data_IF_591557850879
#
_entry.id   IF_591557850879
#
_cell.length_a   1.000
_cell.length_b   1.000
_cell.length_c   1.000
_cell.angle_alpha   90.00
_cell.angle_beta   90.00
_cell.angle_gamma   90.00
#
_symmetry.space_group_name_H-M   'P 1'
#
loop_
_entity.id
_entity.type
_entity.pdbx_description
1 polymer ?
#
# COMPACT_ATOMS: atom_id res chain seq x y z
N UNK A 1 -32.70 0.93 41.00
CA UNK A 1 -31.59 -0.10 40.57
C UNK A 1 -31.75 -0.11 39.31
N UNK A 2 -31.36 0.33 38.13
CA UNK A 2 -31.44 -0.21 36.36
C UNK A 2 -29.82 0.50 35.69
N UNK A 3 -29.48 -0.57 35.83
CA UNK A 3 -28.07 -1.45 34.96
C UNK A 3 -28.38 -1.32 33.55
N UNK A 4 -27.44 0.09 33.22
CA UNK A 4 -27.34 -0.14 31.73
C UNK A 4 -26.38 -0.78 31.07
N UNK A 5 -26.86 -1.83 30.69
CA UNK A 5 -25.72 -2.22 29.35
C UNK A 5 -24.90 -1.91 28.36
N UNK A 6 -23.61 -1.12 28.58
CA UNK A 6 -23.00 -0.43 27.71
C UNK A 6 -22.47 -1.85 26.41
N UNK A 7 -23.35 -1.60 25.52
CA UNK A 7 -22.44 -2.61 24.11
C UNK A 7 -21.61 -2.13 23.41
N UNK A 8 -20.30 -2.43 24.05
CA UNK A 8 -18.99 -2.06 23.43
C UNK A 8 -18.66 -3.09 22.50
N UNK A 9 -19.04 -2.19 21.09
CA UNK A 9 -19.12 -2.74 19.69
C UNK A 9 -17.95 -2.80 19.61
N UNK A 10 -17.04 -4.09 19.83
CA UNK A 10 -15.74 -4.02 18.72
C UNK A 10 -15.68 -3.99 17.62
N UNK A 11 -15.13 -2.78 17.06
CA UNK A 11 -15.10 -2.61 15.77
C UNK A 11 -14.14 -3.67 15.38
N UNK A 12 -13.92 -4.87 14.42
CA UNK A 12 -12.64 -6.04 13.90
C UNK A 12 -12.42 -5.11 13.35
N UNK A 13 -11.10 -4.07 13.64
CA UNK A 13 -10.38 -3.67 12.53
C UNK A 13 -9.84 -4.78 12.43
N UNK A 14 -9.92 -5.07 10.81
CA UNK A 14 -8.87 -6.02 10.16
C UNK A 14 -7.44 -5.25 10.04
N UNK A 15 -6.38 -6.00 10.42
CA UNK A 15 -5.27 -5.42 10.29
C UNK A 15 -4.56 -6.00 8.93
N UNK A 16 -4.75 -4.92 7.98
CA UNK A 16 -4.76 -4.82 6.45
C UNK A 16 -3.27 -4.16 6.14
N UNK A 17 -2.56 -3.60 7.46
CA UNK A 17 -1.05 -3.17 7.35
C UNK A 17 -0.50 -4.53 6.93
N UNK A 18 -0.45 -5.37 7.65
CA UNK A 18 0.54 -6.73 7.75
C UNK A 18 0.14 -8.38 7.10
N UNK A 19 -1.83 -8.05 6.98
CA UNK A 19 -2.28 -9.47 6.32
C UNK A 19 -2.95 -10.06 7.65
N UNK A 20 -2.88 -9.83 8.59
CA UNK A 20 -3.07 -10.66 9.70
C UNK A 20 -5.23 -10.94 9.88
N UNK A 21 -5.29 -12.42 9.22
CA UNK A 21 -6.70 -12.77 9.38
C UNK A 21 -7.68 -13.02 10.46
N UNK A 22 -8.95 -12.65 10.45
CA UNK A 22 -9.49 -12.62 12.10
C UNK A 22 -10.05 -14.13 12.52
N UNK A 23 -9.93 -14.26 13.29
CA UNK A 23 -10.37 -15.89 14.15
C UNK A 23 -12.09 -16.18 13.84
N UNK A 24 -12.52 -16.66 12.69
CA UNK A 24 -13.89 -17.00 12.17
C UNK A 24 -14.09 -17.48 11.43
N UNK A 25 -14.83 -18.73 12.35
CA UNK A 25 -14.69 -19.89 11.70
C UNK A 25 -15.54 -19.85 9.69
N UNK A 26 -14.88 -20.62 9.02
CA UNK A 26 -15.36 -20.43 7.73
C UNK A 26 -16.87 -21.37 7.44
N UNK A 27 -17.65 -20.23 6.59
CA UNK A 27 -18.40 -21.46 5.22
C UNK A 27 -17.95 -20.61 4.14
N UNK A 28 -17.30 -21.30 3.33
CA UNK A 28 -16.88 -21.08 1.45
C UNK A 28 -18.06 -21.94 1.05
N UNK A 29 -18.27 -20.73 0.00
CA UNK A 29 -19.26 -20.79 -0.79
C UNK A 29 -18.36 -20.18 -2.64
N UNK A 30 -17.82 -21.43 -3.12
CA UNK A 30 -17.25 -21.21 -4.48
C UNK A 30 -18.08 -20.68 -5.47
N UNK A 31 -17.32 -19.46 -5.91
CA UNK A 31 -17.78 -19.74 -7.44
C UNK A 31 -16.48 -19.41 -8.18
N UNK A 32 -16.87 -20.03 -9.37
CA UNK A 32 -15.12 -20.22 -10.37
C UNK A 32 -15.91 -19.54 -11.61
N UNK A 33 -14.06 -18.38 -12.43
CA UNK A 33 -14.38 -18.18 -13.10
C UNK A 33 -12.42 -18.82 -13.43
N UNK A 34 -12.00 -18.82 -15.13
CA UNK A 34 -11.37 -19.47 -15.37
C UNK A 34 -10.03 -18.61 -15.35
N UNK A 35 -8.59 -19.16 -14.68
CA UNK A 35 -7.10 -18.86 -14.41
C UNK A 35 -6.78 -19.24 -16.12
N UNK A 36 -5.82 -18.40 -16.50
CA UNK A 36 -5.28 -18.53 -17.55
C UNK A 36 -3.52 -19.17 -17.28
N UNK A 37 -3.17 -20.50 -17.16
CA UNK A 37 -2.11 -21.05 -16.70
C UNK A 37 -1.23 -21.13 -18.53
N UNK A 38 -0.37 -20.43 -18.52
CA UNK A 38 0.68 -20.75 -19.59
C UNK A 38 1.42 -21.85 -20.02
N UNK A 39 0.90 -22.49 -20.88
CA UNK A 39 1.81 -23.74 -21.57
C UNK A 39 2.71 -23.14 -22.60
N UNK A 40 3.93 -23.49 -22.62
CA UNK A 40 4.86 -23.15 -23.55
C UNK A 40 4.86 -23.97 -25.08
N UNK A 41 4.80 -23.72 -26.03
CA UNK A 41 5.15 -24.18 -27.31
C UNK A 41 6.00 -23.45 -28.26
N UNK A 42 7.78 -24.36 -28.69
CA UNK A 42 8.56 -23.65 -29.64
C UNK A 42 8.32 -23.65 -30.97
N UNK A 43 9.12 -22.67 -31.82
CA UNK A 43 9.55 -22.85 -33.02
C UNK A 43 10.04 -22.03 -33.46
N UNK A 44 11.14 -21.22 -34.01
CA UNK A 44 11.99 -20.65 -34.55
C UNK A 44 11.81 -19.70 -35.70
N UNK A 45 12.69 -18.36 -35.90
CA UNK A 45 13.43 -17.69 -36.31
C UNK A 45 12.93 -16.78 -37.75
N UNK A 46 12.94 -15.51 -37.04
CA UNK A 46 13.49 -14.59 -38.07
C UNK A 46 14.09 -13.32 -37.68
N UNK A 47 15.52 -12.66 -37.88
CA UNK A 47 16.38 -11.57 -37.34
C UNK A 47 15.53 -10.41 -37.67
N UNK A 48 15.56 -9.44 -36.89
CA UNK A 48 15.61 -7.78 -37.09
C UNK A 48 16.20 -7.88 -35.43
N UNK A 49 17.27 -6.99 -35.50
CA UNK A 49 17.80 -6.05 -34.47
C UNK A 49 17.88 -4.83 -34.56
N UNK A 50 17.04 -4.56 -33.09
CA UNK A 50 17.17 -3.53 -32.12
C UNK A 50 16.84 -3.59 -31.25
N UNK A 51 17.45 -3.76 -29.79
CA UNK A 51 17.17 -4.17 -28.56
C UNK A 51 15.56 -3.91 -27.96
N UNK A 52 15.24 -5.21 -28.39
CA UNK A 52 13.53 -6.22 -27.95
C UNK A 52 14.31 -6.01 -26.64
N UNK A 53 14.15 -5.31 -25.32
CA UNK A 53 14.63 -6.19 -24.36
C UNK A 53 13.09 -7.06 -23.82
N UNK A 54 13.13 -8.42 -23.83
CA UNK A 54 12.00 -9.04 -24.32
C UNK A 54 10.99 -8.84 -22.95
N UNK A 55 9.83 -8.85 -23.33
CA UNK A 55 8.74 -8.58 -22.18
C UNK A 55 8.15 -10.15 -21.64
N UNK A 56 9.81 -10.33 -20.86
CA UNK A 56 9.49 -11.49 -20.10
C UNK A 56 9.30 -11.13 -18.77
N UNK A 57 8.15 -11.84 -18.17
CA UNK A 57 7.71 -11.63 -16.68
C UNK A 57 8.50 -12.19 -15.93
N UNK A 58 8.66 -12.24 -14.60
CA UNK A 58 9.73 -12.80 -14.11
C UNK A 58 8.80 -14.15 -13.86
N UNK A 59 9.64 -15.60 -13.46
CA UNK A 59 9.06 -16.84 -13.66
C UNK A 59 8.28 -17.13 -11.93
N UNK A 60 8.16 -15.89 -11.11
CA UNK A 60 8.00 -15.75 -9.67
C UNK A 60 6.47 -15.04 -9.99
N UNK A 61 6.04 -14.46 -10.52
CA UNK A 61 4.81 -13.94 -10.97
C UNK A 61 3.70 -15.44 -10.97
N UNK A 62 2.78 -14.96 -10.23
CA UNK A 62 2.07 -16.15 -9.81
C UNK A 62 0.67 -15.52 -10.24
N UNK A 63 -0.25 -15.05 -10.14
CA UNK A 63 -1.82 -14.43 -10.18
C UNK A 63 -1.74 -13.05 -10.56
N UNK A 64 -2.28 -12.90 -12.05
CA UNK A 64 -2.92 -12.13 -12.66
C UNK A 64 -3.95 -12.01 -13.64
N UNK A 65 -4.93 -11.14 -13.95
CA UNK A 65 -6.01 -11.51 -14.89
C UNK A 65 -5.60 -10.58 -16.24
N UNK A 66 -6.01 -11.24 -18.01
CA UNK A 66 -5.91 -9.88 -18.39
C UNK A 66 -6.28 -8.81 -18.57
N UNK A 67 -7.57 -8.65 -17.36
CA UNK A 67 -7.98 -7.45 -17.26
C UNK A 67 -7.01 -6.53 -16.26
N UNK A 68 -5.86 -6.64 -15.75
CA UNK A 68 -4.80 -5.96 -14.88
C UNK A 68 -4.14 -6.03 -15.98
N UNK A 69 -3.33 -6.82 -16.47
CA UNK A 69 -2.59 -6.32 -17.73
C UNK A 69 -2.57 -5.68 -19.10
N UNK A 70 -4.13 -5.28 -19.36
CA UNK A 70 -4.80 -4.93 -20.06
C UNK A 70 -4.81 -3.37 -19.79
N UNK A 71 -5.09 -3.20 -18.11
CA UNK A 71 -5.18 -1.65 -17.40
C UNK A 71 -4.13 -1.01 -17.38
N UNK A 72 -3.58 -2.17 -16.42
CA UNK A 72 -1.65 -1.38 -16.47
C UNK A 72 -1.33 -0.29 -18.06
N UNK A 73 -0.97 -1.21 -19.57
CA UNK A 73 -0.99 -0.85 -20.69
C UNK A 73 -2.20 0.34 -21.13
N UNK A 74 -3.10 0.26 -20.75
CA UNK A 74 -4.23 1.27 -21.02
C UNK A 74 -3.33 2.68 -20.26
N UNK A 75 -3.43 2.49 -19.25
CA UNK A 75 -3.17 3.77 -17.88
C UNK A 75 -1.66 4.43 -18.59
N UNK A 76 -0.49 3.15 -18.93
CA UNK A 76 0.92 4.21 -18.91
C UNK A 76 0.63 4.38 -20.55
N UNK A 77 0.07 3.82 -21.45
CA UNK A 77 -0.03 4.51 -23.15
C UNK A 77 -0.71 6.02 -23.10
N UNK A 78 -2.18 6.26 -22.16
CA UNK A 78 -2.62 7.08 -21.93
C UNK A 78 -1.73 8.34 -21.38
N UNK A 79 -0.77 7.81 -20.10
CA UNK A 79 -0.11 8.71 -18.72
C UNK A 79 1.25 8.98 -19.70
N UNK A 80 2.14 8.27 -19.84
CA UNK A 80 3.31 8.36 -20.53
C UNK A 80 3.51 9.82 -21.25
N UNK A 81 2.56 10.02 -22.42
CA UNK A 81 2.59 11.21 -23.11
C UNK A 81 2.39 12.59 -22.78
N UNK A 82 2.16 12.47 -21.17
CA UNK A 82 1.44 13.70 -20.77
C UNK A 82 2.84 14.19 -19.60
N UNK A 83 3.97 12.75 -19.65
CA UNK A 83 4.83 13.24 -18.50
C UNK A 83 5.32 14.23 -18.21
N UNK A 84 5.56 15.37 -19.45
CA UNK A 84 6.13 16.02 -19.51
C UNK A 84 5.14 17.65 -19.13
N UNK A 85 4.03 17.21 -19.25
CA UNK A 85 2.89 18.17 -19.25
C UNK A 85 2.30 18.53 -17.76
N UNK A 86 2.42 17.36 -17.08
CA UNK A 86 2.22 17.00 -15.49
C UNK A 86 3.47 17.21 -14.70
N UNK A 87 3.04 17.98 -13.61
CA UNK A 87 3.85 17.98 -12.47
C UNK A 87 3.76 16.74 -12.00
N UNK A 88 4.96 16.48 -10.96
CA UNK A 88 4.94 14.96 -10.06
C UNK A 88 3.08 14.68 -9.41
N UNK A 89 3.14 16.11 -8.83
CA UNK A 89 1.53 15.33 -7.65
C UNK A 89 0.61 15.39 -8.77
N UNK A 90 0.40 16.05 -9.74
CA UNK A 90 -0.37 16.12 -10.54
C UNK A 90 -0.22 14.42 -11.26
N UNK A 91 0.46 13.82 -11.40
CA UNK A 91 0.33 12.50 -12.31
C UNK A 91 0.21 11.47 -11.22
N UNK A 92 0.51 11.91 -10.17
CA UNK A 92 0.70 10.90 -9.24
C UNK A 92 -1.11 10.74 -8.99
N UNK A 93 -1.70 12.17 -8.31
CA UNK A 93 -3.13 12.35 -8.19
C UNK A 93 -4.07 11.86 -9.53
N UNK A 94 -3.51 11.83 -10.94
CA UNK A 94 -4.27 11.45 -12.15
C UNK A 94 -4.43 9.94 -12.00
N UNK A 95 -3.04 9.22 -11.91
CA UNK A 95 -2.70 7.99 -11.14
C UNK A 95 -3.95 7.67 -10.13
N UNK A 96 -3.78 7.74 -9.27
CA UNK A 96 -4.30 7.45 -8.13
C UNK A 96 -5.87 7.30 -8.29
N UNK A 97 -6.16 8.25 -8.75
CA UNK A 97 -8.26 8.85 -9.25
C UNK A 97 -8.60 7.50 -9.87
N UNK A 98 -8.04 6.95 -11.05
CA UNK A 98 -8.64 5.65 -12.15
C UNK A 98 -8.67 4.73 -11.10
N UNK A 99 -7.95 4.49 -10.12
CA UNK A 99 -9.02 3.21 -9.03
C UNK A 99 -9.66 3.89 -8.03
N UNK A 100 -10.56 5.12 -8.14
CA UNK A 100 -11.73 5.23 -7.81
C UNK A 100 -13.11 4.39 -7.96
N UNK A 101 -13.59 3.64 -6.86
CA UNK A 101 -14.37 2.38 -7.56
C UNK A 101 -14.00 1.26 -6.93
N UNK A 102 -12.83 0.71 -7.47
CA UNK A 102 -12.33 -0.51 -6.79
C UNK A 102 -12.57 -1.23 -5.71
N UNK A 103 -13.39 -2.42 -6.08
CA UNK A 103 -13.49 -2.88 -4.35
C UNK A 103 -12.36 -3.12 -3.44
N UNK A 104 -12.58 -2.65 -2.29
CA UNK A 104 -12.00 -2.90 -1.19
C UNK A 104 -11.61 -4.57 -1.13
N UNK A 105 -10.31 -5.11 -0.81
CA UNK A 105 -10.06 -6.40 -0.65
C UNK A 105 -9.32 -6.86 0.11
N UNK A 106 -8.91 -7.20 1.38
CA UNK A 106 -7.73 -7.99 2.31
C UNK A 106 -7.57 -8.98 2.32
N UNK A 107 -6.28 -8.79 2.34
CA UNK A 107 -5.30 -10.57 2.16
C UNK A 107 -4.85 -11.06 0.72
N UNK A 108 -5.30 -10.14 -0.79
CA UNK A 108 -4.71 -10.32 -2.00
C UNK A 108 -3.52 -10.53 -2.35
N UNK A 109 -2.66 -10.61 -1.47
CA UNK A 109 -0.83 -11.11 -1.80
C UNK A 109 -1.01 -12.41 -1.13
N UNK A 110 -2.19 -13.06 0.06
CA UNK A 110 -1.27 -14.17 0.86
C UNK A 110 -2.61 -14.98 0.84
N UNK A 111 -2.21 -15.34 -0.76
CA UNK A 111 -2.94 -16.83 -1.40
C UNK A 111 -2.70 -17.69 -2.09
N UNK A 112 -1.07 -18.02 -1.89
CA UNK A 112 -0.48 -19.13 -2.20
C UNK A 112 0.16 -19.62 -1.09
N UNK A 113 1.04 -20.71 -1.43
CA UNK A 113 1.23 -21.56 -0.45
C UNK A 113 2.71 -21.26 0.23
N UNK A 114 3.76 -20.54 -1.37
CA UNK A 114 4.74 -20.31 -1.17
C UNK A 114 4.69 -18.63 -1.45
N UNK A 115 5.82 -17.72 -1.15
CA UNK A 115 5.45 -15.99 -1.72
C UNK A 115 5.64 -16.21 -3.07
N UNK A 116 5.02 -15.44 -3.83
CA UNK A 116 4.66 -15.02 -5.18
C UNK A 116 4.66 -13.53 -5.52
N UNK A 117 4.93 -13.28 -6.46
CA UNK A 117 4.54 -11.74 -6.74
C UNK A 117 3.15 -11.74 -7.25
N UNK A 118 2.38 -11.17 -6.80
CA UNK A 118 0.28 -11.41 -7.29
C UNK A 118 0.34 -9.74 -7.87
N UNK A 119 -0.17 -9.60 -9.12
CA UNK A 119 -0.89 -8.68 -9.40
C UNK A 119 -2.64 -8.54 -9.19
N UNK A 120 -3.20 -7.46 -8.53
CA UNK A 120 -4.91 -7.33 -8.37
C UNK A 120 -4.97 -5.79 -8.44
N UNK A 121 -5.31 -5.26 -9.58
CA UNK A 121 -5.77 -4.06 -9.54
C UNK A 121 -7.34 -3.60 -9.73
N UNK A 122 -7.99 -5.07 -9.48
CA UNK A 122 -9.32 -5.07 -9.34
C UNK A 122 -10.54 -5.18 -7.82
N UNK A 123 -8.97 -5.76 -7.32
CA UNK A 123 -9.67 -5.75 -5.16
C UNK A 123 -8.00 -5.21 -4.81
N UNK A 124 -8.41 -3.86 -4.08
CA UNK A 124 -7.53 -3.22 -3.13
C UNK A 124 -7.23 -3.27 -1.82
N UNK A 125 -6.41 -2.93 -1.18
CA UNK A 125 -6.69 -2.71 0.34
C UNK A 125 -5.41 -1.86 0.06
N UNK A 126 -5.04 -0.97 1.25
CA UNK A 126 -4.57 0.38 1.11
C UNK A 126 -3.23 0.77 0.99
N UNK A 127 -2.50 -0.83 1.36
CA UNK A 127 -1.12 -0.84 1.15
C UNK A 127 -0.86 -1.13 -0.60
N UNK A 128 -1.56 -1.75 -0.66
CA UNK A 128 -1.92 -2.62 -2.40
C UNK A 128 -2.40 -1.51 -3.28
N UNK A 129 -2.90 -0.57 -3.04
CA UNK A 129 -3.14 0.64 -3.37
C UNK A 129 -2.10 1.80 -3.68
N UNK A 130 -1.75 1.54 -2.51
CA UNK A 130 -0.34 2.72 -2.69
C UNK A 130 0.70 2.35 -3.21
N UNK A 131 1.17 1.24 -3.45
CA UNK A 131 2.08 0.44 -4.02
C UNK A 131 1.78 0.58 -5.76
N UNK A 132 0.50 0.06 -6.39
CA UNK A 132 0.24 0.17 -7.40
C UNK A 132 0.37 1.52 -8.18
N UNK A 133 -0.34 2.73 -7.42
CA UNK A 133 -0.04 4.31 -7.83
C UNK A 133 1.51 4.68 -7.80
N UNK A 134 2.65 4.06 -6.74
CA UNK A 134 3.85 4.29 -6.76
C UNK A 134 4.34 3.67 -7.99
N UNK A 135 4.10 2.44 -8.41
CA UNK A 135 4.57 1.59 -9.33
C UNK A 135 4.59 1.98 -10.70
N UNK A 136 3.01 2.44 -11.02
CA UNK A 136 2.67 3.51 -12.52
C UNK A 136 3.28 4.69 -12.18
N UNK A 137 3.19 5.56 -11.05
CA UNK A 137 4.17 6.78 -11.81
C UNK A 137 5.63 6.12 -11.66
N UNK A 138 6.16 5.66 -11.11
CA UNK A 138 7.80 5.23 -11.35
C UNK A 138 7.84 4.67 -13.16
N UNK A 139 6.97 4.05 -13.49
CA UNK A 139 6.92 4.09 -15.11
C UNK A 139 6.46 4.75 -16.14
N UNK A 140 5.78 5.60 -15.71
CA UNK A 140 5.47 7.02 -16.68
C UNK A 140 6.18 7.54 -16.13
N UNK A 141 7.33 7.74 -15.44
CA UNK A 141 8.76 8.52 -15.35
C UNK A 141 9.55 8.19 -15.99
N UNK A 142 9.40 6.74 -16.16
CA UNK A 142 10.76 5.95 -16.68
C UNK A 142 10.56 5.65 -18.27
N UNK A 143 9.61 6.43 -19.15
CA UNK A 143 8.95 5.88 -20.65
C UNK A 143 8.86 4.99 -20.55
N UNK A 144 7.63 3.91 -19.61
CA UNK A 144 7.80 2.66 -19.27
C UNK A 144 6.34 2.09 -19.78
N UNK A 145 6.12 1.70 -20.61
CA UNK A 145 4.51 1.43 -20.97
C UNK A 145 4.32 -0.06 -21.24
N UNK A 146 5.00 -0.83 -20.88
CA UNK A 146 4.69 -2.20 -20.95
C UNK A 146 3.95 -3.11 -19.40
N UNK A 147 3.43 -4.08 -19.60
CA UNK A 147 2.79 -4.89 -18.15
C UNK A 147 4.13 -5.37 -17.43
N UNK A 148 5.29 -5.93 -18.36
CA UNK A 148 6.75 -6.41 -17.86
C UNK A 148 7.18 -5.17 -17.15
N UNK A 149 7.51 -4.02 -17.62
CA UNK A 149 7.80 -2.68 -16.78
C UNK A 149 6.88 -2.39 -15.40
N UNK A 150 5.61 -2.58 -15.47
CA UNK A 150 4.82 -2.20 -14.10
C UNK A 150 5.38 -3.52 -12.92
N UNK A 151 4.94 -5.22 -13.38
CA UNK A 151 5.66 -5.74 -12.81
C UNK A 151 7.11 -5.38 -12.40
N UNK A 152 7.83 -5.33 -12.97
CA UNK A 152 9.04 -5.16 -12.48
C UNK A 152 9.24 -3.53 -11.70
N UNK A 153 8.44 -2.62 -11.36
CA UNK A 153 8.39 -1.47 -10.53
C UNK A 153 7.91 -1.97 -9.49
N UNK A 154 6.83 -2.80 -9.04
CA UNK A 154 5.87 -3.11 -8.64
C UNK A 154 7.05 -4.41 -7.61
N UNK A 155 7.91 -5.08 -8.34
CA UNK A 155 8.25 -5.83 -7.22
C UNK A 155 9.53 -4.88 -6.34
N UNK A 156 10.20 -4.09 -7.00
CA UNK A 156 11.26 -2.94 -6.66
C UNK A 156 10.14 -2.05 -5.71
N UNK A 157 9.42 -1.97 -5.32
CA UNK A 157 8.43 -0.90 -4.40
C UNK A 157 8.10 -2.08 -3.37
N UNK A 158 7.57 -3.21 -3.70
CA UNK A 158 7.33 -3.99 -2.50
C UNK A 158 8.28 -5.45 -1.78
N UNK A 159 9.17 -5.17 -2.35
CA UNK A 159 9.98 -6.25 -1.98
C UNK A 159 11.34 -5.61 -1.75
N UNK A 160 11.93 -5.26 -0.10
CA UNK A 160 13.04 -4.94 0.32
C UNK A 160 14.40 -5.12 -1.19
N UNK A 161 14.48 -4.42 -1.70
CA UNK A 161 15.53 -3.95 -2.75
C UNK A 161 15.24 -5.18 -3.63
N UNK A 162 14.01 -4.78 -4.27
CA UNK A 162 13.45 -5.78 -5.48
C UNK A 162 13.85 -7.45 -5.54
N UNK A 163 13.90 -8.06 -4.67
CA UNK A 163 14.34 -9.48 -3.94
C UNK A 163 13.05 -10.27 -3.35
N UNK A 164 12.26 -10.60 -4.33
CA UNK A 164 11.28 -11.58 -4.05
C UNK A 164 11.29 -12.62 -3.38
N UNK A 165 10.61 -12.61 -1.76
CA UNK A 165 10.85 -13.64 -0.76
C UNK A 165 9.33 -13.44 0.11
N UNK A 166 8.75 -14.00 1.01
CA UNK A 166 8.27 -13.79 2.05
C UNK A 166 8.85 -12.16 3.08
N UNK A 167 9.74 -12.73 3.64
CA UNK A 167 10.87 -12.30 4.40
C UNK A 167 10.83 -10.84 3.93
N UNK A 168 11.68 -10.47 2.68
CA UNK A 168 11.73 -9.49 1.62
C UNK A 168 10.19 -8.73 1.83
N UNK A 169 9.23 -9.20 1.54
CA UNK A 169 8.17 -8.16 1.77
C UNK A 169 7.80 -7.19 2.52
N UNK A 170 7.86 -6.06 2.62
CA UNK A 170 7.49 -4.80 3.32
C UNK A 170 6.15 -4.55 3.84
N UNK A 171 5.80 -5.78 4.80
CA UNK A 171 4.51 -5.92 5.72
C UNK A 171 4.53 -4.18 6.77
N UNK A 172 5.59 -3.47 7.29
CA UNK A 172 5.55 -2.17 7.88
C UNK A 172 5.81 -1.21 6.88
N UNK A 173 4.51 -0.64 7.31
CA UNK A 173 4.94 1.05 6.60
C UNK A 173 6.45 1.32 6.80
N UNK A 174 6.84 1.70 7.96
CA UNK A 174 7.89 1.88 8.45
C UNK A 174 8.97 1.21 7.57
N UNK A 175 9.05 -0.28 7.48
CA UNK A 175 9.68 -0.90 6.22
C UNK A 175 9.87 -0.65 4.88
N UNK A 176 8.30 -0.16 4.31
CA UNK A 176 8.44 0.07 3.05
C UNK A 176 9.00 1.52 2.73
N UNK A 177 8.77 2.45 3.64
CA UNK A 177 9.08 3.85 3.92
C UNK A 177 10.85 3.53 3.30
N UNK A 178 11.22 2.93 4.34
CA UNK A 178 12.99 2.85 4.47
C UNK A 178 13.20 2.64 3.27
N UNK A 179 12.97 1.30 2.31
CA UNK A 179 13.03 0.60 1.35
C UNK A 179 12.88 1.49 0.38
N UNK A 180 11.86 1.98 -0.19
CA UNK A 180 11.69 2.97 -1.37
C UNK A 180 12.21 4.17 -0.98
N UNK A 181 12.63 5.00 0.18
CA UNK A 181 13.52 6.08 0.00
C UNK A 181 15.00 5.21 -0.19
N UNK A 182 15.65 4.60 0.13
CA UNK A 182 16.88 3.85 -0.27
C UNK A 182 17.15 3.53 -1.45
N UNK A 183 15.99 3.44 -2.08
CA UNK A 183 16.10 2.84 -3.24
C UNK A 183 15.63 4.26 -4.57
N UNK A 184 15.22 5.79 -3.49
CA UNK A 184 14.92 6.81 -4.46
C UNK A 184 13.90 6.93 -5.22
N UNK A 185 12.29 6.19 -4.85
CA UNK A 185 11.65 6.32 -5.44
C UNK A 185 10.40 6.98 -4.48
N UNK A 186 10.83 7.49 -3.15
CA UNK A 186 9.91 7.88 -2.53
C UNK A 186 11.17 9.05 -1.36
N UNK A 187 10.31 9.96 -0.42
CA UNK A 187 11.26 10.53 0.43
C UNK A 187 10.26 10.89 1.47
N UNK A 188 10.87 10.70 2.43
CA UNK A 188 9.87 11.04 3.77
C UNK A 188 10.25 12.73 3.78
N UNK A 189 9.05 13.06 4.21
CA UNK A 189 9.03 14.70 4.86
C UNK A 189 8.98 14.57 6.11
N UNK A 190 9.84 15.49 6.70
CA UNK A 190 9.41 15.34 8.66
C UNK A 190 10.04 16.80 9.19
N UNK A 191 10.53 17.68 8.12
CA UNK A 191 10.42 18.87 8.34
C UNK A 191 9.46 19.88 7.59
N UNK A 192 9.54 21.20 8.37
CA UNK A 192 10.41 21.77 9.54
C UNK A 192 9.27 21.21 11.03
N UNK A 193 9.54 21.87 11.97
CA UNK A 193 8.61 21.54 13.36
C UNK A 193 8.65 22.97 13.71
N UNK A 194 7.43 23.68 13.85
CA UNK A 194 6.25 22.13 13.50
C UNK A 194 5.91 22.36 11.99
N UNK A 195 5.23 21.41 10.97
CA UNK A 195 4.09 20.37 12.04
C UNK A 195 4.67 19.09 12.79
N UNK A 196 5.98 19.06 12.62
CA UNK A 196 6.18 17.69 13.08
C UNK A 196 6.63 17.66 14.41
N UNK A 197 5.45 17.89 15.38
CA UNK A 197 5.70 17.85 16.49
C UNK A 197 6.02 16.68 17.33
N UNK A 198 5.17 15.56 17.32
CA UNK A 198 5.21 14.58 17.69
C UNK A 198 5.90 13.48 17.50
N UNK A 199 6.40 12.53 18.39
CA UNK A 199 7.49 11.36 17.78
C UNK A 199 6.57 10.45 18.27
N UNK A 200 6.68 9.43 17.63
CA UNK A 200 6.59 7.90 17.88
C UNK A 200 7.73 7.03 17.75
N UNK A 201 7.93 6.35 19.27
CA UNK A 201 8.98 5.73 19.58
C UNK A 201 8.53 3.88 18.43
N UNK A 202 9.44 3.26 17.89
CA UNK A 202 8.91 2.29 16.99
C UNK A 202 8.77 1.26 18.06
N UNK A 203 7.89 0.39 18.60
CA UNK A 203 7.65 -0.90 18.61
C UNK A 203 6.53 -1.83 17.66
N UNK A 204 7.51 -2.31 16.73
CA UNK A 204 7.39 -3.25 15.67
C UNK A 204 7.78 -4.78 15.79
N UNK A 205 6.39 -5.74 16.08
CA UNK A 205 6.38 -7.02 16.47
C UNK A 205 5.40 -7.92 16.36
N UNK A 206 4.43 -7.12 15.77
CA UNK A 206 3.01 -7.71 15.62
C UNK A 206 3.24 -9.32 14.85
N UNK A 207 3.74 -8.83 13.67
CA UNK A 207 3.77 -10.78 13.09
C UNK A 207 4.07 -11.48 13.71
N UNK A 208 5.48 -11.75 14.49
CA UNK A 208 6.26 -12.42 15.02
C UNK A 208 5.72 -13.18 16.18
N UNK A 209 4.76 -12.18 16.47
CA UNK A 209 4.00 -12.57 18.17
C UNK A 209 2.67 -13.28 17.77
N UNK A 210 1.95 -13.09 16.66
CA UNK A 210 0.84 -13.57 16.11
C UNK A 210 1.36 -14.22 14.54
N UNK A 211 2.34 -15.14 14.80
CA UNK A 211 2.71 -15.78 13.63
C UNK A 211 1.31 -16.67 13.17
N UNK A 212 0.50 -17.16 13.85
CA UNK A 212 -0.43 -18.26 14.03
C UNK A 212 -1.55 -17.27 12.85
N UNK A 213 -1.65 -16.39 12.42
CA UNK A 213 -2.69 -15.27 11.87
C UNK A 213 -2.47 -15.12 10.41
N UNK A 214 -1.51 -15.84 10.09
CA UNK A 214 -0.91 -15.80 8.75
C UNK A 214 -0.38 -17.03 8.20
N UNK A 215 -0.91 -16.89 6.92
CA UNK A 215 -0.66 -18.14 6.69
C UNK A 215 0.65 -18.77 5.91
N UNK A 216 1.41 -17.83 5.02
CA UNK A 216 2.55 -18.17 5.41
C UNK A 216 3.44 -18.36 6.42
N UNK A 217 3.39 -17.70 8.03
CA UNK A 217 4.10 -17.54 9.18
C UNK A 217 3.43 -18.62 9.91
N UNK A 218 1.84 -19.70 9.97
CA UNK A 218 1.52 -20.20 11.42
C UNK A 218 2.57 -21.71 11.22
N UNK A 219 2.97 -21.46 10.49
CA UNK A 219 3.92 -23.16 10.04
C UNK A 219 5.32 -23.28 9.68
N UNK A 220 5.45 -21.96 9.33
CA UNK A 220 7.47 -21.55 9.26
C UNK A 220 8.27 -20.81 10.80
N UNK A 221 8.77 -21.94 11.59
CA UNK A 221 9.37 -20.66 12.51
C UNK A 221 10.83 -20.01 12.17
N UNK A 222 11.06 -20.72 11.23
CA UNK A 222 12.40 -20.07 10.54
C UNK A 222 11.97 -18.61 10.03
N UNK A 223 11.09 -18.43 9.20
CA UNK A 223 10.50 -17.65 8.27
C UNK A 223 10.18 -16.69 9.73
N UNK A 224 9.51 -17.14 10.82
CA UNK A 224 9.43 -16.17 12.00
C UNK A 224 10.38 -15.47 12.30
N UNK A 225 11.42 -16.54 12.97
CA UNK A 225 12.65 -16.37 13.15
C UNK A 225 13.34 -15.02 12.93
N UNK A 226 13.18 -15.24 11.08
CA UNK A 226 13.73 -13.83 10.06
C UNK A 226 13.20 -12.63 10.61
N UNK A 227 11.95 -12.63 10.31
CA UNK A 227 11.06 -11.37 10.65
C UNK A 227 11.44 -11.10 11.89
N UNK A 228 11.21 -11.92 13.04
CA UNK A 228 11.60 -11.28 14.58
C UNK A 228 12.74 -10.78 14.13
N UNK A 229 14.12 -10.79 14.09
CA UNK A 229 15.16 -10.16 13.77
C UNK A 229 15.23 -8.96 13.03
N UNK A 230 14.18 -8.90 11.80
CA UNK A 230 14.35 -7.30 10.97
C UNK A 230 13.19 -6.40 12.77
N UNK A 231 11.96 -7.20 12.85
CA UNK A 231 11.37 -6.17 13.81
C UNK A 231 11.99 -5.80 15.26
N UNK A 232 13.26 -6.54 15.68
CA UNK A 232 14.15 -6.49 16.60
C UNK A 232 14.81 -5.43 16.22
N UNK A 233 15.32 -5.47 15.04
CA UNK A 233 16.53 -4.62 14.31
C UNK A 233 15.60 -2.76 14.59
N UNK A 234 14.63 -3.38 14.38
CA UNK A 234 14.08 -2.10 14.17
C UNK A 234 13.43 -1.16 15.09
N UNK A 235 13.23 -1.87 16.49
CA UNK A 235 12.67 -1.21 17.16
C UNK A 235 13.45 -0.09 18.54
N UNK A 236 12.78 1.20 18.47
CA UNK A 236 13.72 2.11 19.07
C UNK A 236 14.01 3.15 18.49
N UNK A 237 13.22 3.12 17.00
CA UNK A 237 13.76 3.95 16.17
C UNK A 237 12.49 5.18 16.38
N UNK A 238 12.76 6.32 16.48
CA UNK A 238 12.09 7.97 16.55
C UNK A 238 11.97 8.37 15.49
N UNK A 239 10.57 8.27 14.83
CA UNK A 239 10.36 9.53 13.84
C UNK A 239 8.95 9.96 14.20
N UNK A 240 9.14 11.31 13.78
CA UNK A 240 8.52 12.66 13.80
C UNK A 240 7.45 12.31 13.27
N UNK A 241 5.87 12.83 13.74
CA UNK A 241 4.75 13.07 13.14
C UNK A 241 3.93 13.70 13.14
N UNK A 242 3.13 14.65 12.05
CA UNK A 242 2.15 15.32 12.51
C UNK A 242 0.92 14.77 13.60
N UNK A 243 0.51 15.68 14.40
CA UNK A 243 -0.58 15.38 15.14
C UNK A 243 -1.66 15.20 15.07
N UNK A 244 -2.92 14.28 14.97
CA UNK A 244 -3.84 14.48 14.57
C UNK A 244 -4.59 16.11 14.99
N UNK A 245 -4.18 16.82 15.95
CA UNK A 245 -4.48 18.05 16.64
C UNK A 245 -4.06 19.12 15.66
N UNK A 246 -3.31 18.91 14.73
CA UNK A 246 -2.73 20.07 14.02
C UNK A 246 -3.60 19.83 12.10
N UNK A 247 -4.28 19.11 12.57
CA UNK A 247 -5.05 18.57 11.05
C UNK A 247 -5.83 19.36 10.87
N UNK A 248 -6.34 20.31 11.15
CA UNK A 248 -7.32 21.01 11.03
C UNK A 248 -6.90 22.58 10.81
N UNK A 249 -4.99 22.65 10.57
CA UNK A 249 -4.59 23.87 10.39
C UNK A 249 -4.09 23.79 9.33
N UNK A 250 -5.24 23.83 7.86
CA UNK A 250 -4.71 23.79 6.59
C UNK A 250 -3.77 24.87 6.05
N UNK A 251 -4.03 25.72 6.79
CA UNK A 251 -2.68 27.14 6.35
C UNK A 251 -1.24 26.45 6.72
N UNK A 252 -1.04 26.18 7.95
CA UNK A 252 0.14 25.51 8.62
C UNK A 252 0.57 23.79 7.55
N UNK A 253 -0.44 22.94 7.21
CA UNK A 253 -0.35 21.79 6.43
C UNK A 253 0.11 21.83 4.90
N UNK A 254 -0.34 22.99 4.22
CA UNK A 254 -0.10 23.48 2.99
C UNK A 254 1.37 23.89 2.73
N UNK A 255 2.26 23.77 3.92
CA UNK A 255 3.71 24.27 3.72
C UNK A 255 4.47 22.78 3.52
N UNK A 256 4.03 21.65 3.98
CA UNK A 256 4.80 20.45 4.01
C UNK A 256 4.32 19.08 3.03
N UNK A 257 2.50 19.33 3.37
CA UNK A 257 1.62 18.04 2.44
C UNK A 257 1.22 18.87 1.03
N UNK A 258 1.29 18.35 0.41
CA UNK A 258 1.03 18.90 -1.15
C UNK A 258 0.15 17.28 -1.44
N UNK A 259 -0.53 17.61 -2.52
CA UNK A 259 -1.32 16.57 -3.44
C UNK A 259 -1.00 15.43 -4.02
N UNK A 260 -1.35 13.87 -3.57
CA UNK A 260 -0.44 12.99 -3.76
C UNK A 260 0.79 11.97 -3.17
N UNK A 261 0.74 13.19 -1.94
CA UNK A 261 2.22 12.98 -0.94
C UNK A 261 0.36 11.80 -0.64
N UNK A 262 1.71 10.45 -0.12
CA UNK A 262 1.47 9.44 0.86
C UNK A 262 1.30 9.79 2.15
N UNK A 263 0.29 9.73 2.96
CA UNK A 263 -0.17 9.86 4.06
C UNK A 263 -0.38 8.53 4.66
N UNK A 264 0.40 8.18 5.97
CA UNK A 264 0.17 7.21 6.63
C UNK A 264 0.32 7.43 7.74
N UNK A 265 -1.33 6.60 8.39
CA UNK A 265 -1.93 7.35 9.83
C UNK A 265 -1.03 6.36 10.78
N UNK A 266 -0.33 6.98 11.40
CA UNK A 266 0.68 6.56 12.92
C UNK A 266 -0.66 5.88 14.13
N UNK A 267 -0.63 5.12 14.61
CA UNK A 267 -0.77 4.26 15.59
C UNK A 267 -0.63 4.09 16.97
N UNK A 268 -1.25 4.32 18.26
CA UNK A 268 -0.98 3.45 19.96
C UNK A 268 -0.93 2.62 19.29
N UNK A 269 -1.76 1.53 18.68
CA UNK A 269 -1.50 0.29 19.07
C UNK A 269 -0.55 -0.19 18.60
N UNK A 270 0.15 -1.09 20.03
CA UNK A 270 1.46 -1.38 20.29
C UNK A 270 1.50 -2.21 19.13
N UNK A 271 2.87 -2.69 18.86
CA UNK A 271 3.46 -3.87 18.04
C UNK A 271 3.36 -3.56 16.44
N UNK A 272 2.81 -1.93 16.42
CA UNK A 272 2.44 -1.64 14.80
C UNK A 272 3.01 -0.37 14.87
N UNK A 273 3.25 0.21 13.47
CA UNK A 273 3.88 1.54 13.32
C UNK A 273 2.55 2.21 12.85
N UNK A 274 1.78 2.05 11.65
CA UNK A 274 0.51 2.11 11.12
C UNK A 274 -0.91 1.47 11.27
N UNK A 275 -1.37 2.03 10.53
CA UNK A 275 -3.02 1.36 10.40
C UNK A 275 -3.65 1.74 9.34
N UNK A 276 -3.23 2.97 8.66
CA UNK A 276 -4.09 2.79 7.48
C UNK A 276 -3.14 3.89 6.75
N UNK A 277 -3.04 3.75 4.89
CA UNK A 277 -2.47 4.55 4.31
C UNK A 277 -3.30 5.10 3.28
N UNK A 278 -2.81 6.15 2.18
CA UNK A 278 -3.83 6.96 0.86
C UNK A 278 -2.99 7.87 0.77
N UNK A 279 -3.72 9.20 -0.34
CA UNK A 279 -2.82 9.62 -0.62
C UNK A 279 -3.31 11.21 0.13
N UNK A 280 -2.73 12.32 0.12
CA UNK A 280 -2.88 13.80 0.09
C UNK A 280 -4.36 14.03 -0.76
N UNK A 281 -5.19 14.64 -1.01
CA UNK A 281 -5.51 15.33 -1.47
C UNK A 281 -6.56 16.86 -1.08
N UNK A 282 -6.03 17.93 -1.35
CA UNK A 282 -6.50 19.15 -0.70
C UNK A 282 -8.00 19.42 -1.19
N UNK A 283 -9.10 19.90 -0.66
CA UNK A 283 -10.17 20.39 -1.23
C UNK A 283 -10.27 21.78 -0.51
N UNK A 284 -11.09 22.67 -0.84
CA UNK A 284 -12.03 23.81 -0.65
C UNK A 284 -11.77 23.87 1.07
N UNK A 285 -12.08 22.87 1.88
CA UNK A 285 -12.44 22.54 2.89
C UNK A 285 -11.57 21.98 4.33
N UNK A 286 -10.42 21.55 3.25
CA UNK A 286 -9.28 21.12 4.11
C UNK A 286 -8.65 19.70 3.44
N UNK A 287 -8.03 18.89 4.21
CA UNK A 287 -7.13 17.85 4.01
C UNK A 287 -7.45 16.77 3.93
N UNK A 288 -8.20 15.91 2.64
CA UNK A 288 -9.01 14.74 2.21
C UNK A 288 -7.67 13.56 2.33
N UNK A 289 -8.26 12.74 3.03
CA UNK A 289 -7.09 11.55 2.29
C UNK A 289 -8.04 10.74 1.35
N UNK A 290 -7.66 10.51 -0.06
CA UNK A 290 -8.01 9.24 -1.24
C UNK A 290 -7.40 7.97 -0.59
N UNK A 291 -8.12 6.76 -0.32
CA UNK A 291 -8.01 5.71 0.10
C UNK A 291 -8.75 4.59 -0.40
N UNK A 292 -8.01 3.52 -0.23
CA UNK A 292 -8.41 2.06 -0.06
C UNK A 292 -9.74 1.95 1.23
N UNK A 293 -11.07 1.87 1.09
CA UNK A 293 -11.79 2.11 2.40
C UNK A 293 -12.52 0.79 2.62
N UNK A 294 -12.21 0.61 4.07
CA UNK A 294 -12.95 -0.96 4.23
C UNK A 294 -14.30 -0.35 4.96
N UNK A 295 -15.00 0.78 5.14
CA UNK A 295 -15.60 1.18 6.02
C UNK A 295 -16.93 1.48 4.90
N UNK A 296 -18.17 0.83 5.54
CA UNK A 296 -19.44 0.52 4.82
C UNK A 296 -19.45 1.77 4.84
N UNK A 297 -19.90 3.28 5.39
CA UNK A 297 -20.24 4.13 4.62
C UNK A 297 -19.44 4.80 3.36
N UNK A 298 -18.42 4.40 3.32
CA UNK A 298 -17.48 4.53 2.20
C UNK A 298 -17.77 3.41 0.91
N UNK A 299 -18.66 1.97 0.74
CA UNK A 299 -18.81 1.38 -0.09
C UNK A 299 -18.03 0.37 -0.01
N UNK A 300 -16.96 0.20 1.22
CA UNK A 300 -15.99 -0.70 0.88
C UNK A 300 -15.13 -1.12 -0.76
N UNK A 301 -14.73 0.49 -0.90
CA UNK A 301 -13.67 0.27 -2.06
C UNK A 301 -12.74 2.13 -2.23
N UNK A 302 -12.07 1.99 -2.90
CA UNK A 302 -10.85 3.10 -3.01
C UNK A 302 -11.99 4.58 -3.70
N UNK A 303 -11.75 5.57 -2.68
CA UNK A 303 -12.63 6.37 -2.68
C UNK A 303 -12.03 7.92 -2.32
N UNK A 304 -12.46 9.15 -2.85
CA UNK A 304 -12.01 10.34 -2.74
C UNK A 304 -13.14 10.53 -1.94
N UNK A 305 -12.90 10.76 -0.47
CA UNK A 305 -14.09 11.21 0.84
C UNK A 305 -14.35 12.00 0.61
N UNK A 306 -15.73 12.65 0.95
CA UNK A 306 -16.00 13.74 1.51
C UNK A 306 -15.81 14.48 3.00
N UNK A 307 -15.67 13.42 3.67
CA UNK A 307 -14.88 13.61 5.29
C UNK A 307 -13.39 14.00 5.11
N UNK A 308 -13.30 15.21 5.69
CA UNK A 308 -11.92 15.71 5.93
C UNK A 308 -11.22 14.48 6.64
N UNK A 309 -9.78 14.67 6.45
CA UNK A 309 -8.98 14.09 7.17
C UNK A 309 -8.94 14.05 9.06
N UNK A 310 -9.19 15.33 8.73
CA UNK A 310 -9.30 15.93 10.60
C UNK A 310 -10.60 15.14 11.24
N UNK A 311 -11.71 15.44 10.89
CA UNK A 311 -13.00 14.48 11.06
C UNK A 311 -12.82 12.93 10.95
N UNK A 312 -12.56 12.35 9.76
CA UNK A 312 -11.82 10.99 10.09
C UNK A 312 -10.68 10.58 11.29
N UNK A 313 -9.67 11.56 11.47
CA UNK A 313 -8.98 11.19 13.07
C UNK A 313 -9.61 11.47 14.21
N UNK A 314 -10.43 12.34 14.15
CA UNK A 314 -11.01 12.52 15.48
C UNK A 314 -11.97 11.26 16.11
N UNK A 315 -12.63 11.05 14.86
CA UNK A 315 -13.71 9.31 15.62
C UNK A 315 -12.64 8.45 15.98
N UNK A 316 -11.24 8.18 15.70
CA UNK A 316 -10.19 7.24 15.79
C UNK A 316 -9.51 7.50 16.92
N UNK A 317 -9.66 6.89 18.06
CA UNK A 317 -8.88 7.65 19.12
C UNK A 317 -7.26 6.74 19.06
N UNK A 318 -6.93 5.58 18.62
CA UNK A 318 -5.86 5.04 18.21
C UNK A 318 -5.20 5.08 17.42
N UNK A 319 -5.18 6.41 16.53
CA UNK A 319 -4.94 6.73 15.26
C UNK A 319 -4.26 8.41 16.18
N UNK A 320 -2.77 8.58 16.21
CA UNK A 320 -2.12 9.59 16.41
C UNK A 320 -2.08 10.84 15.50
N UNK A 321 -1.72 11.05 14.62
CA UNK A 321 -1.42 11.67 13.49
C UNK A 321 -0.98 10.97 12.01
N UNK A 322 -0.39 11.63 11.35
CA UNK A 322 0.04 11.57 10.05
C UNK A 322 1.69 11.79 9.79
N UNK A 323 2.77 10.45 9.15
CA UNK A 323 3.61 10.74 8.55
C UNK A 323 3.32 10.98 7.01
N UNK A 324 4.23 12.05 6.54
CA UNK A 324 3.83 12.15 5.04
C UNK A 324 5.21 11.22 4.36
N UNK A 325 4.84 11.26 3.14
CA UNK A 325 6.03 10.48 1.95
C UNK A 325 5.41 11.01 0.68
N UNK A 326 6.93 11.72 0.08
CA UNK A 326 6.68 12.13 -1.18
C UNK A 326 7.14 11.34 -2.68
N UNK A 327 6.54 10.77 -3.27
CA UNK A 327 6.80 9.89 -4.01
C UNK A 327 7.70 10.99 -4.87
N UNK A 328 8.82 10.45 -5.54
CA UNK A 328 10.19 11.35 -6.22
C UNK A 328 10.12 11.32 -7.53
#
# INVERSE_FOLDING_TARGET
MTLKYSLIFSALFAFSACGAKSEQKAKIQQVADTVVTSEQMTSAVHEVSAAEQNDTLPTYIDTYTKADSALVCQLLQELVPQRQQLTNDQLIIKIARKFIGVPYVAHTLDINEDEKLVVNLHGLDCTTYVEAVTALTLCVKKDETRFSDYVRQLEQVRYRGGKMSYVNRLHYFHWWLEDNERMGFVREIDTPNPPFTAVQILKINYMSQNARLYDMLKNNPERVGELKKLEDATNGTKLRYIPKSLLNNSKLLREVVRDGDILAIVTNKRELDTTHLGFAVWHEDGLHLMNASNLRKNGNKVVDPAETLYNYMMARPANLGIRVVRIQ
#
